data_IF_046528067059
#
_entry.id   IF_046528067059
#
_cell.length_a   1.000
_cell.length_b   1.000
_cell.length_c   1.000
_cell.angle_alpha   90.00
_cell.angle_beta   90.00
_cell.angle_gamma   90.00
#
_symmetry.space_group_name_H-M   'P 1'
#
loop_
_entity.id
_entity.type
_entity.pdbx_description
1 polymer ?
#
# COMPACT_ATOMS: atom_id res chain seq x y z
N UNK A 1 -43.38 28.59 46.67
CA UNK A 1 -42.42 29.04 47.24
C UNK A 1 -41.32 29.97 46.35
N UNK A 2 -41.26 31.17 45.97
CA UNK A 2 -41.36 32.39 46.67
C UNK A 2 -40.11 33.11 46.79
N UNK A 3 -39.53 34.32 46.56
CA UNK A 3 -38.71 35.11 46.47
C UNK A 3 -37.72 35.32 45.51
N UNK A 4 -37.11 36.45 44.64
CA UNK A 4 -36.32 37.52 45.22
C UNK A 4 -35.20 37.33 45.16
N UNK A 5 -34.13 38.58 44.52
CA UNK A 5 -34.66 39.63 43.67
C UNK A 5 -33.32 40.15 42.78
N UNK A 6 -32.75 40.33 41.81
CA UNK A 6 -33.16 41.61 41.44
C UNK A 6 -32.09 42.98 41.93
N UNK A 7 -31.25 43.33 41.10
CA UNK A 7 -30.34 44.99 41.07
C UNK A 7 -28.91 44.71 40.37
N UNK A 8 -28.74 45.83 39.03
CA UNK A 8 -28.15 46.79 39.32
C UNK A 8 -27.04 46.96 39.53
N UNK A 9 -25.75 47.19 39.06
CA UNK A 9 -25.60 48.51 38.50
C UNK A 9 -24.89 49.03 37.13
N UNK A 10 -24.40 49.60 36.91
CA UNK A 10 -24.26 50.51 35.12
C UNK A 10 -22.71 51.20 35.76
N UNK A 11 -22.36 51.47 34.38
CA UNK A 11 -21.43 52.87 33.59
C UNK A 11 -19.74 53.22 34.48
N UNK A 12 -19.14 53.24 33.75
CA UNK A 12 -18.42 54.71 33.48
C UNK A 12 -16.95 54.14 32.34
N UNK A 13 -16.85 55.55 31.73
CA UNK A 13 -15.40 55.21 30.35
C UNK A 13 -14.83 56.44 30.74
N UNK A 14 -13.44 56.46 30.13
CA UNK A 14 -12.94 57.65 28.99
C UNK A 14 -11.89 57.46 28.56
N UNK A 15 -11.63 58.53 27.33
CA UNK A 15 -10.93 58.30 26.32
C UNK A 15 -9.22 58.42 27.09
N UNK A 16 -8.25 58.04 26.01
CA UNK A 16 -6.85 57.67 26.38
C UNK A 16 -6.08 58.72 25.60
N UNK A 17 -4.64 58.97 25.13
CA UNK A 17 -3.71 59.71 24.37
C UNK A 17 -2.26 58.63 24.55
N UNK A 18 -1.92 58.94 23.00
CA UNK A 18 -0.26 58.84 22.46
C UNK A 18 0.50 57.79 22.78
N UNK A 19 1.04 57.00 22.22
CA UNK A 19 2.26 57.79 21.63
C UNK A 19 4.09 56.42 22.38
N UNK A 20 4.03 55.66 21.09
CA UNK A 20 5.78 55.28 20.34
C UNK A 20 6.54 54.43 21.93
N UNK A 21 6.69 53.35 21.36
CA UNK A 21 8.21 52.79 20.93
C UNK A 21 7.97 51.19 20.71
N UNK A 22 9.57 51.49 20.08
CA UNK A 22 9.69 49.49 18.99
C UNK A 22 10.09 48.48 19.90
N UNK A 23 9.67 47.22 18.99
CA UNK A 23 10.78 46.08 18.84
C UNK A 23 11.14 45.62 20.08
N UNK A 24 11.12 44.11 19.92
CA UNK A 24 10.96 43.53 18.99
C UNK A 24 10.56 42.26 18.91
N UNK A 25 10.01 42.18 17.64
CA UNK A 25 9.23 40.26 17.16
C UNK A 25 9.76 39.52 17.56
N UNK A 26 10.01 38.51 18.44
CA UNK A 26 10.59 37.35 18.61
C UNK A 26 9.76 36.13 17.74
N UNK A 27 10.44 36.15 17.03
CA UNK A 27 10.43 35.49 15.54
C UNK A 27 10.52 33.61 15.82
N UNK A 28 9.10 33.47 16.46
CA UNK A 28 8.58 31.83 16.84
C UNK A 28 8.82 31.46 15.30
N UNK A 29 10.47 30.90 14.98
CA UNK A 29 9.77 29.86 14.56
C UNK A 29 9.45 28.58 15.68
N UNK A 30 8.34 27.81 14.87
CA UNK A 30 7.91 27.31 15.61
C UNK A 30 8.71 25.94 15.41
N UNK A 31 9.06 24.39 15.72
CA UNK A 31 10.01 23.88 15.44
C UNK A 31 9.68 22.94 14.53
N UNK A 32 10.30 22.90 13.33
CA UNK A 32 10.29 22.15 12.32
C UNK A 32 9.62 20.78 11.98
N UNK A 33 8.28 20.65 11.83
CA UNK A 33 7.97 19.25 11.76
C UNK A 33 8.59 18.77 11.36
N UNK A 34 9.55 17.64 12.05
CA UNK A 34 10.64 16.50 11.11
C UNK A 34 9.28 15.99 10.52
N UNK A 35 9.36 15.38 8.91
CA UNK A 35 8.75 15.00 8.29
C UNK A 35 8.33 13.64 9.18
N UNK A 36 7.25 12.86 9.69
CA UNK A 36 6.68 12.09 9.79
C UNK A 36 7.14 11.12 8.60
N UNK A 37 8.14 9.90 9.11
CA UNK A 37 8.55 9.21 7.70
C UNK A 37 7.54 8.45 7.35
N UNK A 38 6.62 8.75 6.52
CA UNK A 38 5.35 8.57 5.40
C UNK A 38 6.52 7.46 4.35
N UNK A 39 6.60 6.53 4.21
CA UNK A 39 7.12 5.88 3.42
C UNK A 39 6.85 6.31 2.26
N UNK A 40 7.58 7.03 1.00
CA UNK A 40 7.29 7.24 -0.38
C UNK A 40 6.89 5.99 -1.30
N UNK A 41 7.10 5.56 -1.06
CA UNK A 41 6.68 4.27 -1.46
C UNK A 41 5.94 3.32 -1.31
N UNK A 42 4.36 2.62 -1.45
CA UNK A 42 3.96 1.67 -1.16
C UNK A 42 3.60 0.19 -1.68
N UNK A 43 4.40 -0.57 -1.64
CA UNK A 43 3.62 -2.13 -2.61
C UNK A 43 2.74 -2.62 -1.70
N UNK A 44 1.30 -2.93 -2.91
CA UNK A 44 0.29 -3.39 -2.51
C UNK A 44 0.48 -4.73 -2.75
N UNK A 45 0.21 -6.21 -1.90
CA UNK A 45 0.45 -7.40 -1.89
C UNK A 45 -1.23 -8.39 -2.30
N UNK A 46 -1.05 -8.69 -3.05
CA UNK A 46 -2.50 -9.19 -3.27
C UNK A 46 -2.72 -10.68 -3.48
N UNK A 47 -3.84 -11.26 -2.43
CA UNK A 47 -3.27 -12.81 -2.12
C UNK A 47 -5.05 -12.97 -3.32
N UNK A 48 -5.35 -13.85 -3.81
CA UNK A 48 -6.44 -14.19 -4.48
C UNK A 48 -6.82 -15.38 -3.86
N UNK A 49 -8.36 -16.46 -4.32
CA UNK A 49 -8.98 -16.85 -3.91
C UNK A 49 -8.03 -18.69 -2.88
N UNK A 50 -8.74 -19.12 -2.20
CA UNK A 50 -8.34 -20.17 -1.22
C UNK A 50 -6.52 -20.20 -0.50
N UNK A 51 -5.67 -19.11 -1.23
CA UNK A 51 -4.59 -18.63 0.14
C UNK A 51 -4.84 -18.31 1.88
N UNK A 52 -6.09 -18.30 2.14
CA UNK A 52 -6.34 -17.78 3.32
C UNK A 52 -5.91 -19.56 4.05
N UNK A 53 -6.23 -20.50 3.43
CA UNK A 53 -5.82 -21.69 3.54
C UNK A 53 -4.72 -22.36 3.53
N UNK A 54 -3.49 -21.65 3.46
CA UNK A 54 -2.17 -21.80 3.65
C UNK A 54 -1.63 -22.60 5.00
N UNK A 55 -1.04 -23.09 5.48
CA UNK A 55 -0.34 -24.17 6.54
C UNK A 55 -1.11 -24.89 6.83
N UNK A 56 -2.77 -24.96 6.37
CA UNK A 56 -4.23 -26.32 6.53
C UNK A 56 -4.15 -26.88 6.21
N UNK A 57 -4.38 -26.63 4.44
CA UNK A 57 -4.37 -27.03 3.16
C UNK A 57 -3.16 -27.85 2.60
N UNK A 58 -2.98 -29.40 2.45
CA UNK A 58 -2.26 -30.03 1.57
C UNK A 58 -0.83 -29.33 1.86
N UNK A 59 -0.09 -29.30 3.02
CA UNK A 59 0.89 -29.03 3.47
C UNK A 59 2.31 -29.58 2.81
N UNK A 60 1.98 -30.79 2.19
CA UNK A 60 2.78 -31.51 1.12
C UNK A 60 3.56 -31.01 0.24
N UNK A 61 2.64 -29.99 -0.25
CA UNK A 61 2.42 -29.25 -1.60
C UNK A 61 3.15 -27.43 -1.33
N UNK A 62 2.43 -27.12 -0.22
CA UNK A 62 2.73 -25.49 -0.13
C UNK A 62 3.19 -25.39 1.46
N UNK A 63 4.18 -26.47 1.60
CA UNK A 63 4.68 -26.29 3.57
C UNK A 63 3.48 -26.09 4.53
N UNK A 64 4.04 -25.43 5.89
CA UNK A 64 3.57 -25.27 6.50
C UNK A 64 3.22 -23.86 7.41
N UNK A 65 4.02 -22.87 6.43
CA UNK A 65 3.69 -21.36 6.81
C UNK A 65 2.47 -21.07 6.22
N UNK A 66 1.64 -20.55 7.02
CA UNK A 66 0.04 -19.58 7.25
C UNK A 66 0.53 -18.40 5.80
N UNK A 67 -0.87 -17.98 5.63
CA UNK A 67 -0.70 -16.28 4.88
C UNK A 67 -0.09 -15.94 6.00
N UNK A 68 -0.66 -15.74 7.08
CA UNK A 68 0.36 -14.66 8.34
C UNK A 68 1.49 -14.71 8.35
N UNK A 69 2.37 -15.89 8.70
CA UNK A 69 3.59 -16.11 8.42
C UNK A 69 4.46 -15.19 7.35
N UNK A 70 3.30 -15.25 6.10
CA UNK A 70 4.02 -14.88 4.74
C UNK A 70 4.29 -13.44 4.99
N UNK A 71 2.34 -12.74 5.24
CA UNK A 71 2.45 -11.39 5.22
C UNK A 71 3.25 -10.69 6.25
N UNK A 72 3.43 -11.25 7.51
CA UNK A 72 4.97 -10.84 8.55
C UNK A 72 6.27 -10.79 7.80
N UNK A 73 6.73 -11.86 7.26
CA UNK A 73 7.63 -11.35 6.27
C UNK A 73 8.03 -10.12 5.77
N UNK A 74 6.89 -10.26 4.74
CA UNK A 74 6.97 -9.47 3.45
C UNK A 74 6.73 -7.83 4.29
N UNK A 75 5.88 -7.87 5.52
CA UNK A 75 6.21 -6.40 5.94
C UNK A 75 6.84 -5.57 6.33
N UNK A 76 7.79 -6.92 7.27
CA UNK A 76 9.60 -6.74 7.94
C UNK A 76 10.49 -6.06 6.56
N UNK A 77 10.54 -6.98 5.68
CA UNK A 77 11.35 -6.35 4.09
C UNK A 77 11.06 -5.33 3.66
N UNK A 78 9.81 -5.13 4.16
CA UNK A 78 9.32 -3.79 3.47
C UNK A 78 10.21 -2.12 4.30
N UNK A 79 9.96 -1.98 5.93
CA UNK A 79 10.04 -1.96 6.83
C UNK A 79 11.73 -1.71 7.04
N UNK A 80 12.49 -2.75 6.61
CA UNK A 80 13.89 -2.83 6.34
C UNK A 80 14.11 -2.08 5.42
N UNK A 81 13.59 -2.20 3.86
CA UNK A 81 13.98 -1.28 2.83
C UNK A 81 13.52 0.23 2.96
N UNK A 82 13.02 0.75 3.81
CA UNK A 82 11.71 2.04 3.84
C UNK A 82 11.12 1.96 2.98
N UNK A 83 9.61 0.93 2.72
CA UNK A 83 8.63 0.70 1.77
C UNK A 83 7.00 0.26 2.83
N UNK A 84 6.36 0.99 2.43
CA UNK A 84 5.29 0.33 3.12
C UNK A 84 4.96 -0.89 2.51
N UNK A 85 5.02 -1.99 3.02
CA UNK A 85 4.16 -3.10 2.02
C UNK A 85 2.68 -3.78 2.86
N UNK A 86 1.96 -3.34 2.29
CA UNK A 86 0.44 -3.88 2.24
C UNK A 86 -0.60 -4.56 1.88
N UNK A 87 -0.39 -5.81 2.61
CA UNK A 87 -0.93 -7.56 2.19
C UNK A 87 -2.70 -6.79 2.23
N UNK A 88 -3.07 -7.77 1.06
CA UNK A 88 -4.40 -7.94 1.20
C UNK A 88 -5.05 -9.74 0.75
N UNK A 89 -6.31 -9.99 1.15
CA UNK A 89 -6.93 -11.65 1.09
C UNK A 89 -8.45 -11.48 0.32
N UNK A 90 -8.50 -11.83 -0.74
CA UNK A 90 -9.62 -11.91 -1.17
C UNK A 90 -10.39 -13.66 -1.39
N UNK A 91 -11.27 -13.85 -1.66
CA UNK A 91 -11.91 -14.99 -2.45
C UNK A 91 -12.95 -14.35 -3.58
N UNK A 92 -12.87 -13.32 -3.65
CA UNK A 92 -14.55 -12.43 -4.38
C UNK A 92 -13.40 -11.91 -5.57
N UNK A 93 -13.33 -12.00 -6.99
CA UNK A 93 -12.77 -10.90 -7.86
C UNK A 93 -12.98 -9.90 -7.93
N UNK A 94 -13.87 -9.55 -7.97
CA UNK A 94 -14.51 -7.99 -7.60
C UNK A 94 -13.73 -7.22 -6.64
N UNK A 95 -13.43 -7.69 -5.52
CA UNK A 95 -12.44 -7.50 -4.44
C UNK A 95 -11.07 -7.18 -4.52
N UNK A 96 -10.96 -8.11 -5.34
CA UNK A 96 -9.24 -7.83 -5.71
C UNK A 96 -8.89 -6.72 -6.71
N UNK A 97 -10.03 -6.88 -7.95
CA UNK A 97 -10.12 -5.65 -8.72
C UNK A 97 -10.30 -3.97 -8.13
N UNK A 98 -11.62 -3.96 -7.24
CA UNK A 98 -11.18 -3.00 -6.25
C UNK A 98 -10.22 -2.29 -5.53
N UNK A 99 -9.32 -3.61 -4.97
CA UNK A 99 -7.99 -3.16 -4.80
C UNK A 99 -7.06 -2.69 -5.12
N UNK A 100 -7.16 -2.97 -6.96
CA UNK A 100 -6.28 -2.73 -7.83
C UNK A 100 -6.43 -1.45 -8.28
N UNK A 101 -7.76 -1.11 -8.47
CA UNK A 101 -8.08 0.48 -8.95
C UNK A 101 -7.65 1.38 -7.92
N UNK A 102 -8.33 1.14 -6.30
CA UNK A 102 -7.31 1.78 -5.30
C UNK A 102 -6.15 2.09 -4.98
N UNK A 103 -5.11 0.46 -5.18
CA UNK A 103 -3.52 1.09 -5.65
C UNK A 103 -3.35 1.87 -5.95
N UNK A 104 -3.78 1.61 -8.01
CA UNK A 104 -3.36 2.83 -8.29
C UNK A 104 -3.26 4.09 -8.37
N UNK A 105 -4.20 4.48 -6.97
CA UNK A 105 -3.87 5.95 -6.51
C UNK A 105 -3.18 6.14 -5.11
N UNK A 106 -2.82 5.03 -4.58
CA UNK A 106 -2.14 4.86 -3.60
C UNK A 106 -0.85 4.22 -3.04
N UNK A 107 -0.60 3.59 -3.89
CA UNK A 107 0.82 2.43 -4.10
C UNK A 107 1.47 3.01 -5.55
N UNK A 108 2.57 2.28 -5.26
CA UNK A 108 3.80 2.51 -6.23
C UNK A 108 4.18 1.13 -7.20
N UNK A 109 4.06 0.32 -6.65
CA UNK A 109 3.76 -1.40 -7.32
C UNK A 109 3.06 -2.27 -7.07
N UNK A 110 2.67 -3.28 -7.26
CA UNK A 110 1.58 -4.31 -6.94
C UNK A 110 2.30 -5.80 -7.32
N UNK A 111 2.26 -6.52 -5.54
CA UNK A 111 2.61 -8.10 -5.89
C UNK A 111 1.33 -8.69 -6.24
N UNK A 112 1.11 -9.91 -7.19
CA UNK A 112 -0.13 -10.47 -6.89
C UNK A 112 0.28 -11.65 -6.93
N UNK A 113 -0.39 -12.52 -6.24
CA UNK A 113 -0.75 -14.07 -6.25
C UNK A 113 -2.16 -14.47 -6.97
N UNK A 114 -3.01 -14.35 -7.99
CA UNK A 114 -4.05 -14.20 -8.31
C UNK A 114 -4.70 -16.10 -7.69
N UNK A 115 -4.20 -17.09 -7.39
CA UNK A 115 -4.74 -18.23 -7.00
C UNK A 115 -5.38 -18.80 -8.33
N UNK A 116 -6.48 -19.64 -8.37
CA UNK A 116 -6.92 -20.03 -9.21
C UNK A 116 -7.89 -18.62 -10.44
N UNK A 117 -7.44 -17.34 -10.21
CA UNK A 117 -8.09 -16.74 -11.16
C UNK A 117 -7.21 -16.17 -12.42
N UNK A 118 -5.94 -16.64 -11.79
CA UNK A 118 -4.49 -16.14 -12.79
C UNK A 118 -5.29 -17.17 -14.05
N UNK A 119 -5.95 -18.19 -14.03
CA UNK A 119 -6.34 -19.06 -14.92
C UNK A 119 -7.41 -18.42 -15.77
N UNK A 120 -8.46 -17.94 -15.59
CA UNK A 120 -9.83 -17.41 -15.52
C UNK A 120 -10.29 -16.15 -15.44
N UNK A 121 -9.16 -15.59 -15.29
CA UNK A 121 -10.02 -13.80 -14.57
C UNK A 121 -9.47 -12.85 -15.98
N UNK A 122 -10.34 -12.99 -17.24
CA UNK A 122 -9.99 -11.50 -17.78
C UNK A 122 -10.00 -9.98 -17.13
N UNK A 123 -10.81 -10.13 -16.40
CA UNK A 123 -11.61 -8.76 -15.51
C UNK A 123 -10.48 -8.47 -14.43
N UNK A 124 -9.49 -8.86 -14.18
CA UNK A 124 -8.48 -8.75 -13.05
C UNK A 124 -7.29 -8.46 -14.21
N UNK A 125 -6.84 -9.26 -15.07
CA UNK A 125 -6.26 -8.65 -16.18
C UNK A 125 -6.04 -7.62 -16.32
N UNK A 126 -7.54 -7.00 -16.82
CA UNK A 126 -8.02 -5.53 -17.49
C UNK A 126 -7.94 -4.92 -16.54
N UNK A 127 -8.20 -4.78 -15.08
CA UNK A 127 -7.75 -3.72 -14.03
C UNK A 127 -6.51 -3.83 -13.87
N UNK A 128 -5.34 -4.80 -13.42
CA UNK A 128 -4.19 -4.50 -13.90
C UNK A 128 -3.46 -3.97 -15.09
N UNK A 129 -3.80 -4.08 -16.25
CA UNK A 129 -3.52 -3.43 -17.14
C UNK A 129 -4.10 -2.07 -16.63
N UNK A 130 -5.27 -1.85 -16.11
CA UNK A 130 -5.40 -0.10 -16.20
C UNK A 130 -4.87 0.47 -14.60
N UNK A 131 -4.10 -0.36 -14.04
CA UNK A 131 -3.75 0.26 -12.97
C UNK A 131 -2.35 0.85 -13.36
N UNK A 132 -1.65 0.83 -14.25
CA UNK A 132 -0.59 1.30 -15.16
C UNK A 132 0.85 1.33 -13.86
N UNK A 133 0.53 0.36 -12.89
CA UNK A 133 1.43 0.49 -11.97
C UNK A 133 2.68 -0.77 -12.21
N UNK A 134 3.36 -1.05 -12.03
CA UNK A 134 4.35 -2.25 -11.82
C UNK A 134 3.95 -3.19 -11.21
N UNK A 135 3.36 -4.70 -12.09
CA UNK A 135 2.99 -5.71 -11.32
C UNK A 135 3.70 -7.11 -11.35
N UNK A 136 4.47 -7.33 -9.80
CA UNK A 136 5.24 -8.75 -10.22
C UNK A 136 3.93 -10.10 -9.64
N UNK A 137 4.04 -10.90 -10.46
CA UNK A 137 2.94 -12.06 -10.12
C UNK A 137 4.06 -13.00 -9.61
N UNK A 138 3.24 -13.93 -8.82
CA UNK A 138 4.12 -14.94 -7.49
C UNK A 138 2.70 -16.45 -7.94
N UNK A 139 3.73 -17.24 -7.87
CA UNK A 139 3.23 -18.50 -7.58
C UNK A 139 3.95 -19.18 -6.39
N UNK A 140 3.26 -20.03 -5.71
CA UNK A 140 3.53 -20.93 -4.88
C UNK A 140 4.24 -22.18 -5.11
N UNK A 141 3.65 -22.55 -6.01
CA UNK A 141 3.61 -24.15 -6.61
C UNK A 141 4.27 -23.63 -8.30
N UNK A 142 5.40 -24.80 -8.57
CA UNK A 142 5.56 -24.61 -10.19
C UNK A 142 3.39 -24.81 -11.30
N UNK A 143 3.64 -23.40 -11.61
CA UNK A 143 2.20 -23.85 -12.88
C UNK A 143 2.57 -24.81 -13.84
N UNK A 144 3.41 -25.33 -14.55
CA UNK A 144 4.12 -25.88 -15.21
C UNK A 144 4.38 -27.43 -14.81
N UNK A 145 3.94 -27.22 -13.61
CA UNK A 145 3.95 -29.04 -13.37
C UNK A 145 2.53 -29.33 -12.96
N UNK A 146 1.90 -28.72 -13.21
CA UNK A 146 0.38 -29.06 -12.34
C UNK A 146 -0.59 -29.30 -14.27
N UNK A 147 -1.83 -29.14 -13.62
CA UNK A 147 -2.72 -29.79 -14.83
C UNK A 147 -3.31 -28.81 -16.10
N UNK A 148 -3.12 -29.27 -17.12
CA UNK A 148 -2.92 -28.09 -18.61
C UNK A 148 -3.29 -26.96 -18.31
N UNK A 149 -4.92 -26.89 -17.98
CA UNK A 149 -5.64 -25.69 -17.60
C UNK A 149 -4.91 -24.77 -16.56
N UNK A 150 -3.66 -24.82 -16.22
CA UNK A 150 -2.45 -24.13 -15.25
C UNK A 150 -1.49 -23.56 -15.95
N UNK A 151 -1.14 -23.88 -16.84
CA UNK A 151 -0.15 -23.77 -17.91
C UNK A 151 -0.35 -22.56 -18.16
N UNK A 152 -1.25 -21.89 -18.79
CA UNK A 152 -1.85 -20.16 -18.73
C UNK A 152 -2.42 -19.70 -17.70
N UNK A 153 -1.09 -18.29 -17.26
CA UNK A 153 -1.70 -16.96 -16.64
C UNK A 153 -2.41 -16.66 -17.88
N UNK A 154 -3.18 -15.87 -17.76
CA UNK A 154 -4.01 -14.66 -18.43
C UNK A 154 -3.54 -13.14 -18.14
N UNK A 155 -3.27 -13.07 -16.71
CA UNK A 155 -2.24 -12.07 -16.26
C UNK A 155 -0.64 -11.88 -16.78
N UNK A 156 0.03 -12.71 -17.00
CA UNK A 156 1.55 -12.89 -17.32
C UNK A 156 1.50 -11.70 -18.68
N UNK A 157 0.24 -11.82 -19.38
CA UNK A 157 0.88 -10.42 -20.40
C UNK A 157 0.74 -9.06 -19.87
N UNK A 158 0.24 -8.90 -18.45
CA UNK A 158 0.37 -7.28 -18.39
C UNK A 158 0.77 -7.13 -16.74
N UNK A 159 1.84 -8.07 -16.77
CA UNK A 159 2.74 -7.93 -15.43
C UNK A 159 4.35 -7.36 -15.86
N UNK A 160 5.25 -7.59 -15.63
CA UNK A 160 6.53 -7.45 -15.46
C UNK A 160 7.26 -8.52 -15.50
N UNK A 161 6.44 -9.12 -14.38
CA UNK A 161 7.14 -10.44 -14.36
C UNK A 161 6.38 -11.96 -13.62
N UNK A 162 7.01 -12.94 -13.76
CA UNK A 162 6.16 -14.10 -13.21
C UNK A 162 7.08 -14.74 -12.15
N UNK A 163 7.18 -15.53 -10.99
CA UNK A 163 8.09 -16.26 -10.12
C UNK A 163 6.72 -17.05 -9.89
N UNK A 164 7.45 -18.49 -10.07
CA UNK A 164 6.66 -19.42 -9.85
C UNK A 164 7.48 -20.42 -9.40
N UNK A 165 6.71 -21.53 -8.27
CA UNK A 165 7.42 -22.24 -8.02
C UNK A 165 8.41 -22.53 -7.08
N UNK A 166 8.92 -21.39 -6.34
CA UNK A 166 9.63 -21.21 -5.09
C UNK A 166 9.22 -20.93 -3.70
N UNK A 167 8.14 -21.45 -3.71
CA UNK A 167 7.33 -22.04 -2.43
C UNK A 167 6.88 -20.36 -2.03
N UNK A 168 7.31 -19.91 -0.62
CA UNK A 168 7.28 -18.50 0.27
C UNK A 168 8.30 -17.80 -0.44
N UNK A 169 9.73 -18.41 -0.59
CA UNK A 169 10.84 -17.37 -0.74
C UNK A 169 10.05 -16.78 -2.37
N UNK A 170 9.49 -17.34 -3.29
CA UNK A 170 8.77 -16.68 -4.58
C UNK A 170 7.96 -15.31 -4.01
N UNK A 171 7.71 -15.16 -3.27
CA UNK A 171 7.10 -14.16 -2.21
C UNK A 171 8.00 -12.86 -1.71
N UNK A 172 9.26 -13.49 -1.26
CA UNK A 172 10.02 -12.57 -0.81
C UNK A 172 10.90 -12.01 -1.94
N UNK A 173 10.90 -13.33 -3.48
CA UNK A 173 12.22 -12.33 -4.32
C UNK A 173 10.82 -11.12 -5.22
N UNK A 174 9.51 -11.70 -5.47
CA UNK A 174 8.49 -10.79 -5.53
C UNK A 174 8.18 -9.34 -5.32
N UNK A 175 8.49 -8.88 -3.82
CA UNK A 175 8.14 -8.22 -2.83
C UNK A 175 9.84 -7.49 -3.49
N UNK A 176 10.96 -8.28 -3.03
CA UNK A 176 11.71 -7.22 -3.51
C UNK A 176 11.64 -6.58 -4.81
N UNK A 177 11.38 -7.31 -5.87
CA UNK A 177 11.75 -6.83 -7.50
C UNK A 177 10.79 -5.31 -7.27
N UNK A 178 9.21 -5.65 -6.47
CA UNK A 178 7.92 -4.76 -6.64
C UNK A 178 9.07 -3.21 -5.68
N UNK A 179 9.32 -3.63 -4.81
CA UNK A 179 10.33 -2.03 -3.86
C UNK A 179 11.48 -1.73 -5.11
N UNK A 180 12.19 -2.36 -5.72
CA UNK A 180 12.98 -1.96 -6.76
C UNK A 180 12.54 -0.89 -8.01
N UNK A 181 11.04 -1.73 -8.04
CA UNK A 181 10.57 -1.30 -9.59
C UNK A 181 9.98 0.13 -8.73
N UNK A 182 9.33 0.33 -7.30
CA UNK A 182 8.79 1.45 -7.17
C UNK A 182 9.64 2.70 -6.96
N UNK A 183 10.95 2.01 -6.69
CA UNK A 183 11.85 3.45 -6.14
C UNK A 183 12.18 3.79 -7.95
N UNK A 184 12.57 3.36 -8.69
CA UNK A 184 12.67 3.65 -9.61
C UNK A 184 11.92 4.90 -10.62
N UNK A 185 10.67 4.36 -10.38
CA UNK A 185 9.24 4.89 -10.61
C UNK A 185 9.53 6.68 -10.46
N UNK A 186 9.58 6.87 -9.21
CA UNK A 186 10.32 8.20 -8.85
C UNK A 186 11.27 8.66 -8.86
N UNK A 187 12.46 7.98 -8.87
CA UNK A 187 13.55 8.62 -9.93
C UNK A 187 13.48 9.22 -11.28
N UNK A 188 12.58 8.35 -12.07
CA UNK A 188 12.35 8.95 -13.84
C UNK A 188 11.16 9.83 -13.27
N UNK A 189 10.41 10.00 -12.32
CA UNK A 189 9.24 11.26 -11.75
C UNK A 189 10.46 12.38 -11.93
N UNK A 190 11.23 12.22 -10.81
CA UNK A 190 12.02 13.70 -10.64
C UNK A 190 13.17 13.89 -11.52
N UNK A 191 13.78 13.03 -12.32
CA UNK A 191 14.34 13.95 -13.73
C UNK A 191 13.24 14.38 -14.58
N UNK A 192 12.29 13.90 -14.77
CA UNK A 192 11.36 14.47 -15.52
C UNK A 192 10.57 16.02 -15.46
N UNK A 193 10.99 16.42 -13.99
CA UNK A 193 10.58 17.44 -13.46
C UNK A 193 12.18 18.56 -13.50
N UNK A 194 13.14 17.98 -13.25
CA UNK A 194 14.40 18.93 -13.85
C UNK A 194 14.35 19.38 -14.68
N UNK A 195 14.06 18.41 -16.00
CA UNK A 195 14.35 18.96 -17.18
C UNK A 195 13.60 19.72 -17.86
N UNK A 196 12.47 20.46 -17.50
CA UNK A 196 11.31 21.16 -18.17
C UNK A 196 11.57 22.91 -17.39
#
# INVERSE_FOLDING_TARGET
>A
MAGSKAGKTSATGKAGKRGASASPERSRQGPALASLDVPRHRVVVLHGPNLNLLGTREPHIYGHATLDDINAELVALGEEAGVEVVPFQSNHEGVLIDLVQQARQTASAIVINAGGYTHTSVALRDALAASELPVVEVHLSNLAKREDFRHRSLLGAVVVGQIAGFGALGYRLGVQAAIELSKQLSMMSQKGSESR
#
